data_IF_584392597311
#
_entry.id   IF_584392597311
#
_cell.length_a   1.000
_cell.length_b   1.000
_cell.length_c   1.000
_cell.angle_alpha   90.00
_cell.angle_beta   90.00
_cell.angle_gamma   90.00
#
_symmetry.space_group_name_H-M   'P 1'
#
loop_
_entity.id
_entity.type
_entity.pdbx_description
1 polymer ?
#
# COMPACT_ATOMS: atom_id res chain seq x y z
N UNK A 1 -14.11 -5.38 10.32
CA UNK A 1 -13.03 -6.64 9.20
C UNK A 1 -12.48 -7.24 9.72
N UNK A 2 -12.64 -8.67 8.94
CA UNK A 2 -11.53 -10.02 9.59
C UNK A 2 -10.26 -9.74 8.40
N UNK A 3 -9.36 -10.62 9.06
CA UNK A 3 -8.39 -11.30 8.15
C UNK A 3 -8.66 -11.58 6.88
N UNK A 4 -9.81 -12.36 6.84
CA UNK A 4 -10.02 -12.55 5.08
C UNK A 4 -10.95 -11.27 4.61
N UNK A 5 -11.33 -10.42 5.43
CA UNK A 5 -11.74 -8.84 4.64
C UNK A 5 -10.16 -8.44 4.05
N UNK A 6 -9.05 -8.75 4.53
CA UNK A 6 -8.17 -7.68 4.69
C UNK A 6 -7.67 -8.32 3.61
N UNK A 7 -7.39 -9.83 3.25
CA UNK A 7 -7.16 -10.71 2.28
C UNK A 7 -7.70 -10.21 0.88
N UNK A 8 -9.08 -9.88 1.13
CA UNK A 8 -9.73 -9.62 -0.37
C UNK A 8 -9.23 -8.15 -0.76
N UNK A 9 -8.77 -7.64 0.17
CA UNK A 9 -8.23 -5.96 -0.24
C UNK A 9 -6.65 -6.32 -0.88
N UNK A 10 -6.54 -6.69 -0.05
CA UNK A 10 -4.37 -6.87 -0.98
C UNK A 10 -4.81 -7.59 -2.16
N UNK A 11 -5.68 -8.30 -2.05
CA UNK A 11 -5.76 -9.09 -3.73
C UNK A 11 -5.96 -8.37 -4.72
N UNK A 12 -7.23 -7.41 -4.09
CA UNK A 12 -7.75 -6.53 -5.45
C UNK A 12 -6.77 -5.53 -5.53
N UNK A 13 -6.29 -5.19 -4.37
CA UNK A 13 -5.41 -4.23 -4.64
C UNK A 13 -4.14 -4.54 -5.95
N UNK A 14 -3.45 -5.85 -5.45
CA UNK A 14 -2.42 -6.45 -6.45
C UNK A 14 -3.36 -6.26 -7.42
N UNK A 15 -4.50 -6.88 -8.01
CA UNK A 15 -4.90 -6.83 -9.57
C UNK A 15 -5.14 -5.52 -10.13
N UNK A 16 -4.96 -4.34 -9.03
CA UNK A 16 -5.62 -3.10 -9.58
C UNK A 16 -7.00 -2.90 -10.06
N UNK A 17 -7.58 -3.49 -9.07
CA UNK A 17 -9.18 -3.25 -9.07
C UNK A 17 -8.97 -2.21 -8.59
N UNK A 18 -9.37 -1.00 -8.51
CA UNK A 18 -9.59 0.19 -7.71
C UNK A 18 -11.10 0.47 -7.47
N UNK A 19 -12.02 0.08 -8.39
CA UNK A 19 -13.61 0.08 -7.29
C UNK A 19 -13.49 -0.90 -6.50
N UNK A 20 -12.63 -1.99 -6.73
CA UNK A 20 -13.13 -3.47 -5.87
C UNK A 20 -12.25 -2.77 -4.25
N UNK A 21 -10.61 -2.32 -4.52
CA UNK A 21 -10.29 -2.07 -3.10
C UNK A 21 -10.58 -0.58 -2.74
N UNK A 22 -11.69 -0.14 -3.47
CA UNK A 22 -11.84 1.30 -3.05
C UNK A 22 -13.08 1.44 -1.89
N UNK A 23 -14.14 0.02 -1.95
CA UNK A 23 -15.11 -0.02 -1.14
C UNK A 23 -14.63 -0.39 0.31
N UNK A 24 -13.44 -0.69 0.77
CA UNK A 24 -12.89 -0.84 1.96
C UNK A 24 -12.62 0.37 2.61
N UNK A 25 -12.53 1.74 1.54
CA UNK A 25 -12.19 3.34 2.61
C UNK A 25 -13.32 4.25 2.71
N UNK A 26 -13.49 4.61 4.33
CA UNK A 26 -14.51 5.31 4.43
C UNK A 26 -14.25 6.89 3.39
N UNK A 27 -15.25 7.71 3.03
CA UNK A 27 -15.36 8.88 2.07
C UNK A 27 -14.22 9.72 2.53
N UNK A 28 -13.83 10.03 4.27
CA UNK A 28 -13.08 10.96 4.70
C UNK A 28 -12.15 10.12 5.04
N UNK A 29 -11.55 8.86 4.63
CA UNK A 29 -10.55 8.21 5.27
C UNK A 29 -9.00 9.00 4.87
N UNK A 30 -8.16 9.15 5.86
CA UNK A 30 -6.63 9.42 6.14
C UNK A 30 -5.48 8.77 6.51
N UNK A 31 -4.92 8.57 5.17
CA UNK A 31 -3.91 7.95 5.20
C UNK A 31 -2.63 8.56 5.38
N UNK A 32 -1.80 7.77 6.27
CA UNK A 32 -0.45 8.49 6.71
C UNK A 32 0.54 7.33 6.17
N UNK A 33 1.78 7.96 5.31
CA UNK A 33 2.58 7.38 4.52
C UNK A 33 3.96 7.66 5.65
N UNK A 34 3.85 7.31 6.62
CA UNK A 34 5.17 7.46 7.90
C UNK A 34 4.62 9.13 8.11
N UNK A 35 6.04 9.55 8.14
CA UNK A 35 5.87 11.17 8.29
C UNK A 35 6.19 12.12 7.36
N UNK A 36 6.46 11.45 6.01
CA UNK A 36 6.63 11.77 4.57
C UNK A 36 5.47 12.56 4.05
N UNK A 37 4.09 12.30 4.06
CA UNK A 37 3.00 12.63 3.47
C UNK A 37 1.78 12.07 4.04
N UNK A 38 0.58 12.38 4.29
CA UNK A 38 -0.67 12.68 4.41
C UNK A 38 -1.80 12.77 3.26
N UNK A 39 -2.56 11.87 2.70
CA UNK A 39 -3.51 11.72 1.91
C UNK A 39 -5.19 11.97 2.86
N UNK A 40 -5.59 12.58 1.77
CA UNK A 40 -7.16 12.90 3.05
C UNK A 40 -8.17 12.75 1.89
N UNK A 41 -9.15 11.57 1.80
CA UNK A 41 -10.29 11.13 1.25
C UNK A 41 -9.98 10.43 0.23
N UNK A 42 -11.00 9.44 0.32
CA UNK A 42 -10.87 8.11 -0.96
C UNK A 42 -10.24 8.49 -2.51
N UNK A 43 -10.92 9.39 -2.87
CA UNK A 43 -10.62 9.81 -4.47
C UNK A 43 -8.96 10.20 -4.42
N UNK A 44 -8.61 11.02 -3.21
CA UNK A 44 -7.24 11.28 -3.24
C UNK A 44 -5.98 10.34 -3.13
N UNK A 45 -6.52 9.07 -2.50
CA UNK A 45 -5.82 7.89 -2.28
C UNK A 45 -5.82 7.30 -3.47
N UNK A 46 -7.21 7.16 -4.53
CA UNK A 46 -7.39 6.36 -5.35
C UNK A 46 -6.33 7.38 -6.39
N UNK A 47 -6.62 8.66 -6.74
CA UNK A 47 -5.27 9.11 -7.41
C UNK A 47 -4.21 9.04 -7.29
N UNK A 48 -3.22 9.05 -5.85
CA UNK A 48 -2.67 8.56 -5.78
C UNK A 48 -1.94 6.97 -6.26
N UNK A 49 -2.63 6.15 -6.27
CA UNK A 49 -2.59 4.91 -6.53
C UNK A 49 -2.34 4.62 -8.00
N UNK A 50 -3.27 5.61 -8.39
CA UNK A 50 -3.32 5.09 -9.90
C UNK A 50 -2.32 5.83 -10.57
N UNK A 51 -1.31 6.89 -10.19
CA UNK A 51 -0.07 7.54 -10.25
C UNK A 51 0.90 6.77 -10.30
N UNK A 52 0.90 6.13 -8.98
CA UNK A 52 2.21 5.13 -8.64
C UNK A 52 1.83 4.10 -9.64
N UNK A 53 0.76 3.06 -9.63
CA UNK A 53 0.70 1.76 -10.48
C UNK A 53 0.83 2.08 -11.82
N UNK A 54 0.44 3.19 -12.45
CA UNK A 54 1.38 3.42 -13.79
C UNK A 54 2.81 3.38 -14.40
N UNK A 55 3.30 4.04 -13.29
CA UNK A 55 4.59 4.24 -13.21
C UNK A 55 5.80 2.35 -12.45
N UNK A 56 5.20 2.21 -11.62
CA UNK A 56 5.63 1.06 -10.58
C UNK A 56 4.70 -0.12 -10.86
N UNK A 57 4.96 -1.44 -10.67
CA UNK A 57 4.00 -2.10 -10.63
C UNK A 57 3.92 -2.60 -9.12
N UNK A 58 2.99 -2.70 -8.12
CA UNK A 58 3.13 -2.38 -6.43
C UNK A 58 2.23 -4.16 -6.47
N UNK A 59 3.34 -4.59 -5.80
CA UNK A 59 2.32 -6.31 -5.22
C UNK A 59 2.89 -5.96 -3.80
N UNK A 60 2.06 -6.75 -2.76
CA UNK A 60 1.73 -6.13 -1.52
C UNK A 60 1.74 -8.53 -0.84
N UNK A 61 2.37 -9.04 0.13
CA UNK A 61 2.58 -9.81 0.30
C UNK A 61 1.59 -9.83 1.85
N UNK A 62 0.89 -10.57 2.41
CA UNK A 62 0.74 -10.25 3.73
C UNK A 62 1.80 -11.64 4.63
N UNK A 63 2.55 -10.77 5.52
CA UNK A 63 3.05 -11.49 6.30
C UNK A 63 2.46 -11.80 7.51
N UNK A 64 2.05 -10.86 8.56
CA UNK A 64 0.97 -11.38 9.17
C UNK A 64 -0.32 -10.03 9.45
N UNK A 65 -1.25 -10.58 10.05
CA UNK A 65 -2.47 -10.02 10.00
C UNK A 65 -3.05 -10.03 11.75
N UNK A 66 -3.35 -9.10 11.97
CA UNK A 66 -4.07 -8.88 13.68
C UNK A 66 -5.10 -8.31 13.36
N UNK A 67 -6.74 -8.47 13.51
CA UNK A 67 -7.77 -8.15 13.34
C UNK A 67 -8.44 -7.78 14.92
N UNK A 68 -8.67 -6.63 15.14
CA UNK A 68 -9.57 -6.53 16.24
C UNK A 68 -10.77 -6.17 15.67
N UNK A 69 -11.92 -5.49 16.76
CA UNK A 69 -13.37 -5.02 16.38
C UNK A 69 -13.20 -3.65 15.52
N UNK A 70 -12.31 -2.72 16.15
CA UNK A 70 -12.59 -1.25 15.66
C UNK A 70 -11.09 -1.08 14.54
N UNK A 71 -9.93 -1.87 14.55
CA UNK A 71 -8.87 -2.04 14.46
C UNK A 71 -7.94 -3.27 13.87
N UNK A 72 -6.77 -3.00 12.86
CA UNK A 72 -6.26 -3.54 12.07
C UNK A 72 -4.77 -3.62 12.17
N UNK A 73 -4.06 -4.49 12.24
CA UNK A 73 -2.62 -4.55 12.26
C UNK A 73 -1.67 -5.49 11.39
N UNK A 74 -1.23 -5.00 10.80
CA UNK A 74 -0.46 -6.02 9.41
C UNK A 74 1.23 -5.65 9.54
N UNK A 75 1.98 -6.79 9.08
CA UNK A 75 2.96 -6.63 8.64
C UNK A 75 2.83 -7.16 7.09
N UNK A 76 3.11 -6.41 6.26
CA UNK A 76 3.54 -6.42 5.00
C UNK A 76 5.04 -6.61 4.27
N UNK A 77 5.32 -7.11 3.37
CA UNK A 77 6.13 -7.12 2.48
C UNK A 77 5.81 -6.05 0.94
N UNK A 78 6.51 -5.38 0.38
CA UNK A 78 6.22 -4.81 -0.42
C UNK A 78 7.22 -5.38 -1.53
N UNK A 79 6.75 -5.45 -3.13
CA UNK A 79 7.29 -5.14 -4.20
C UNK A 79 7.34 -4.08 -4.82
N UNK A 80 7.99 -2.99 -5.47
CA UNK A 80 7.88 -2.13 -6.02
C UNK A 80 8.84 -2.28 -7.09
N UNK A 81 8.23 -2.52 -8.98
CA UNK A 81 9.18 -2.84 -10.19
C UNK A 81 8.87 -2.13 -10.59
N UNK A 82 10.36 -1.26 -11.18
CA UNK A 82 9.75 -0.33 -11.93
C UNK A 82 9.43 -0.53 -13.64
N UNK A 83 8.42 0.19 -14.29
CA UNK A 83 7.84 -0.15 -15.23
C UNK A 83 8.11 0.88 -16.48
N UNK A 84 8.82 2.66 -15.68
CA UNK A 84 9.55 3.48 -15.53
C UNK A 84 10.68 4.02 -15.42
N UNK A 85 11.39 4.70 -15.74
CA UNK A 85 12.68 5.35 -14.80
C UNK A 85 11.74 6.16 -13.75
N UNK A 86 12.03 6.34 -12.35
CA UNK A 86 11.33 7.14 -11.50
C UNK A 86 12.39 7.70 -10.53
N UNK A 87 13.34 8.65 -10.48
CA UNK A 87 14.49 8.68 -9.80
C UNK A 87 13.16 9.87 -8.16
N UNK A 88 12.44 10.03 -8.04
CA UNK A 88 11.60 11.30 -7.19
C UNK A 88 10.38 9.77 -6.97
N UNK A 89 11.33 8.88 -6.84
CA UNK A 89 10.02 8.22 -6.52
C UNK A 89 9.57 7.99 -4.93
N UNK A 90 8.76 8.31 -4.05
CA UNK A 90 8.42 8.19 -2.59
C UNK A 90 9.42 7.23 -1.91
N UNK A 91 8.78 5.76 -2.39
CA UNK A 91 9.60 4.67 -1.43
C UNK A 91 11.42 4.75 -2.04
N UNK A 92 11.34 5.73 -3.00
CA UNK A 92 13.08 5.43 -3.22
C UNK A 92 13.33 5.47 -4.69
N UNK A 93 14.60 6.18 -5.13
CA UNK A 93 15.05 6.37 -7.05
C UNK A 93 14.74 4.46 -7.32
N UNK A 94 13.71 4.54 -8.16
CA UNK A 94 13.89 3.24 -9.15
C UNK A 94 13.68 3.21 -10.28
N UNK A 95 14.54 2.46 -11.27
CA UNK A 95 14.71 2.45 -12.52
C UNK A 95 14.09 1.40 -13.09
N UNK A 96 13.64 1.69 -14.63
CA UNK A 96 12.86 0.67 -14.80
C UNK A 96 13.58 -0.77 -15.21
N UNK A 97 12.75 -1.49 -14.76
CA UNK A 97 12.92 -3.13 -15.05
C UNK A 97 13.74 -3.35 -13.41
N UNK A 98 14.63 -2.76 -12.40
CA UNK A 98 14.59 -2.44 -11.25
C UNK A 98 13.38 -2.73 -9.83
N UNK A 99 13.86 -3.48 -9.12
CA UNK A 99 12.76 -3.81 -8.25
C UNK A 99 13.10 -3.22 -6.36
N UNK A 100 12.53 -2.34 -5.79
CA UNK A 100 12.70 -2.19 -4.06
C UNK A 100 11.66 -2.78 -3.60
N UNK A 101 12.15 -4.44 -2.96
CA UNK A 101 11.47 -4.64 -1.44
C UNK A 101 11.29 -3.53 -0.52
N UNK A 102 10.12 -3.61 0.29
CA UNK A 102 10.67 -2.92 1.77
C UNK A 102 9.52 -3.74 2.79
N UNK A 103 9.54 -4.00 3.98
CA UNK A 103 8.83 -4.59 4.91
C UNK A 103 7.94 -3.26 5.63
N UNK A 104 6.52 -3.52 5.85
CA UNK A 104 5.92 -2.23 6.26
C UNK A 104 5.05 -2.50 7.32
N UNK A 105 4.48 -1.61 8.53
CA UNK A 105 4.23 -2.23 9.71
C UNK A 105 2.49 -1.29 9.34
N UNK A 106 1.29 -1.83 9.31
CA UNK A 106 -0.05 -1.11 8.93
C UNK A 106 -0.44 -1.26 10.28
N UNK A 107 -1.13 0.33 10.51
CA UNK A 107 -2.20 0.12 11.42
C UNK A 107 -3.70 1.00 11.33
N UNK A 108 -4.53 0.37 11.15
CA UNK A 108 -5.48 0.59 10.41
C UNK A 108 -6.85 0.75 11.80
N UNK A 109 -7.53 1.85 11.78
CA UNK A 109 -8.62 2.53 12.20
C UNK A 109 -9.64 2.48 11.44
N UNK A 110 -10.66 1.69 11.91
CA UNK A 110 -11.92 1.49 11.20
C UNK A 110 -13.41 1.63 11.99
N UNK A 111 -14.07 2.36 10.81
CA UNK A 111 -15.59 2.96 11.15
C UNK A 111 -16.48 2.49 10.17
N UNK A 112 -17.43 1.72 10.87
CA UNK A 112 -18.61 0.74 9.90
C UNK A 112 -17.79 -0.27 8.61
N UNK A 113 -17.09 -0.99 9.76
CA UNK A 113 -16.32 -2.14 8.73
C UNK A 113 -15.13 -1.37 7.85
N UNK A 114 -14.92 -0.49 7.50
CA UNK A 114 -14.05 0.29 6.64
C UNK A 114 -12.73 0.59 7.21
N UNK A 115 -11.95 1.39 6.68
CA UNK A 115 -10.59 2.38 6.54
C UNK A 115 -11.09 3.48 6.94
N UNK A 116 -10.81 3.96 8.27
CA UNK A 116 -11.20 5.53 8.74
C UNK A 116 -9.88 6.29 8.85
N UNK A 117 -9.00 5.22 9.41
CA UNK A 117 -7.65 6.02 9.24
C UNK A 117 -6.50 4.66 8.96
N UNK A 118 -5.49 5.24 8.44
CA UNK A 118 -4.11 4.06 8.05
C UNK A 118 -2.82 5.09 8.46
N UNK A 119 -2.30 4.27 9.12
CA UNK A 119 -1.01 4.51 9.42
C UNK A 119 0.40 3.26 9.10
N UNK A 120 1.02 3.97 8.03
CA UNK A 120 1.88 2.88 7.52
C UNK A 120 2.70 3.39 7.94
N UNK A 121 4.01 2.59 8.50
CA UNK A 121 5.47 2.73 8.49
C UNK A 121 6.70 1.97 8.29
N UNK A 122 7.35 2.10 7.40
CA UNK A 122 8.75 1.49 6.89
C UNK A 122 9.29 0.64 8.52
N UNK A 123 9.35 -0.32 8.04
CA UNK A 123 10.08 -1.28 9.07
C UNK A 123 11.11 -1.22 8.24
N UNK A 124 11.89 -1.56 7.52
CA UNK A 124 13.22 -2.08 6.69
C UNK A 124 12.72 -1.73 5.19
N UNK A 125 14.19 -1.66 4.24
CA UNK A 125 14.33 -1.91 3.06
C UNK A 125 15.36 -2.84 2.89
N UNK A 126 14.78 -4.07 1.78
CA UNK A 126 15.91 -5.11 1.33
C UNK A 126 16.73 -4.24 0.29
N UNK A 127 17.58 -5.13 -0.11
CA UNK A 127 18.36 -3.79 -1.17
C UNK A 127 18.03 -4.41 -2.80
N UNK A 128 18.14 -2.95 -3.37
CA UNK A 128 17.59 -3.45 -4.77
C UNK A 128 17.85 -4.24 -5.37
N UNK A 129 17.00 -4.96 -6.08
CA UNK A 129 17.14 -5.94 -7.28
C UNK A 129 17.43 -5.56 -8.37
N UNK A 130 18.80 -5.36 -9.23
CA UNK A 130 19.03 -4.76 -10.62
C UNK A 130 18.20 -5.57 -11.36
N UNK A 131 18.19 -4.06 -12.55
CA UNK A 131 17.21 -4.80 -13.71
C UNK A 131 18.10 -5.70 -14.35
N UNK A 132 17.32 -7.19 -14.73
CA UNK A 132 17.54 -7.93 -15.52
C UNK A 132 18.27 -7.67 -16.85
N UNK A 133 19.46 -8.35 -17.09
CA UNK A 133 19.86 -8.04 -18.50
C UNK A 133 19.71 -8.40 -19.36
#
# INVERSE_FOLDING_TARGET
MTEEDYADYIARFNANDFEGFARYYCDDVIFNLGEKRQIIGRDNILDFYRDVKSKVRETLDILAVAAGPDTLACHVRTEFYGLVDWPDFIAGPLMKGQSINIESLGFYYLRDGKFARILGARYRTLPVTPASA
#
